data_IF_415616638918
#
_entry.id   IF_415616638918
#
_cell.length_a   1.000
_cell.length_b   1.000
_cell.length_c   1.000
_cell.angle_alpha   90.00
_cell.angle_beta   90.00
_cell.angle_gamma   90.00
#
_symmetry.space_group_name_H-M   'P 1'
#
loop_
_entity.id
_entity.type
_entity.pdbx_description
1 polymer ?
#
# COMPACT_ATOMS: atom_id res chain seq x y z
N UNK A 1 -25.24 -3.77 -15.08
CA UNK A 1 -25.08 -4.15 -14.00
C UNK A 1 -25.88 -3.12 -12.55
N UNK A 2 -26.64 -4.35 -11.51
CA UNK A 2 -27.33 -3.84 -10.85
C UNK A 2 -26.75 -2.70 -9.35
N UNK A 3 -27.46 -2.28 -8.61
CA UNK A 3 -27.00 -1.84 -7.20
C UNK A 3 -26.48 -2.73 -6.59
N UNK A 4 -27.36 -3.88 -6.19
CA UNK A 4 -26.85 -4.81 -5.43
C UNK A 4 -25.44 -5.50 -6.07
N UNK A 5 -24.97 -5.73 -6.98
CA UNK A 5 -23.75 -5.88 -7.49
C UNK A 5 -22.27 -4.47 -7.39
N UNK A 6 -23.33 -3.69 -7.41
CA UNK A 6 -22.17 -2.50 -6.96
C UNK A 6 -22.24 -2.52 -5.40
N UNK A 7 -22.80 -2.45 -4.75
CA UNK A 7 -23.26 -2.28 -3.23
C UNK A 7 -22.32 -3.72 -2.93
N UNK A 8 -22.22 -4.71 -2.90
CA UNK A 8 -21.48 -5.46 -2.73
C UNK A 8 -19.81 -5.58 -3.05
N UNK A 9 -19.62 -5.16 -4.45
CA UNK A 9 -18.39 -5.12 -4.66
C UNK A 9 -17.56 -3.90 -3.57
N UNK A 10 -18.23 -2.64 -3.68
CA UNK A 10 -17.75 -1.99 -2.57
C UNK A 10 -17.32 -2.54 -1.20
N UNK A 11 -18.44 -3.21 -0.74
CA UNK A 11 -18.32 -3.93 0.53
C UNK A 11 -17.09 -4.82 0.66
N UNK A 12 -16.75 -5.66 -0.50
CA UNK A 12 -15.83 -7.02 -0.58
C UNK A 12 -14.31 -5.91 -0.70
N UNK A 13 -14.16 -4.76 -1.50
CA UNK A 13 -12.73 -4.09 -1.58
C UNK A 13 -12.29 -3.16 -0.72
N UNK A 14 -13.49 -2.84 0.03
CA UNK A 14 -13.22 -1.51 0.81
C UNK A 14 -13.96 -1.41 2.51
N UNK A 15 -14.88 -2.55 2.09
CA UNK A 15 -15.11 -2.86 3.57
C UNK A 15 -16.66 -1.90 3.79
N UNK A 16 -17.23 -1.94 5.03
CA UNK A 16 -18.60 -1.57 5.09
C UNK A 16 -18.93 0.11 5.08
N UNK A 17 -18.05 1.10 5.16
CA UNK A 17 -17.73 2.29 4.93
C UNK A 17 -17.42 2.80 3.42
N UNK A 18 -17.48 1.69 2.00
CA UNK A 18 -16.98 1.86 0.87
C UNK A 18 -17.09 2.58 0.11
N UNK A 19 -18.22 3.83 -0.31
CA UNK A 19 -18.87 4.76 -1.01
C UNK A 19 -17.96 5.53 -1.19
N UNK A 20 -16.78 6.32 -0.35
CA UNK A 20 -15.67 7.29 -1.00
C UNK A 20 -14.99 6.63 -1.23
N UNK A 21 -14.35 5.30 -0.91
CA UNK A 21 -13.00 4.82 -1.49
C UNK A 21 -13.79 4.31 -3.13
N UNK A 22 -14.96 4.00 -2.96
CA UNK A 22 -15.87 3.28 -4.22
C UNK A 22 -15.67 4.50 -5.76
N UNK A 23 -16.37 5.84 -4.76
CA UNK A 23 -16.40 6.99 -5.90
C UNK A 23 -14.75 7.49 -6.13
N UNK A 24 -13.66 7.57 -5.34
CA UNK A 24 -12.56 7.66 -5.76
C UNK A 24 -11.79 6.78 -6.96
N UNK A 25 -12.37 5.43 -6.54
CA UNK A 25 -11.47 4.36 -7.43
C UNK A 25 -11.99 4.47 -9.36
N UNK A 26 -13.60 4.82 -9.39
CA UNK A 26 -14.36 5.09 -10.01
C UNK A 26 -13.99 5.85 -11.25
N UNK A 27 -13.39 7.20 -10.44
CA UNK A 27 -12.79 8.50 -11.24
C UNK A 27 -11.43 8.24 -11.22
N UNK A 28 -10.33 7.35 -11.31
CA UNK A 28 -9.30 7.09 -11.20
C UNK A 28 -8.95 7.51 -12.74
N UNK A 29 -9.38 7.22 -14.03
CA UNK A 29 -9.14 7.34 -15.09
C UNK A 29 -9.60 8.58 -15.84
N UNK A 30 -9.72 9.72 -14.90
CA UNK A 30 -9.83 10.68 -15.13
C UNK A 30 -10.80 11.61 -16.27
N UNK A 31 -11.16 10.31 -16.89
CA UNK A 31 -12.32 10.83 -18.22
C UNK A 31 -13.73 10.85 -17.34
N UNK A 32 -14.18 10.02 -16.53
CA UNK A 32 -15.63 10.23 -16.12
C UNK A 32 -15.19 10.27 -14.25
N UNK A 33 -16.33 11.32 -13.66
CA UNK A 33 -16.13 11.74 -11.94
C UNK A 33 -17.42 10.76 -11.29
N UNK A 34 -17.09 10.30 -10.58
CA UNK A 34 -18.38 9.67 -9.82
C UNK A 34 -17.79 10.57 -8.40
N UNK A 35 -18.86 11.41 -7.82
CA UNK A 35 -18.97 11.60 -6.27
C UNK A 35 -19.68 10.39 -5.27
N UNK A 36 -19.66 11.18 -3.97
CA UNK A 36 -20.08 10.06 -2.99
C UNK A 36 -21.15 9.74 -3.20
N UNK A 37 -21.96 11.15 -3.24
CA UNK A 37 -23.24 11.09 -3.47
C UNK A 37 -24.21 9.69 -4.73
N UNK A 38 -23.52 10.30 -6.20
CA UNK A 38 -23.50 9.37 -6.74
C UNK A 38 -23.68 7.99 -6.76
N UNK A 39 -22.66 7.58 -5.55
CA UNK A 39 -22.22 6.12 -5.69
C UNK A 39 -23.59 5.85 -4.59
N UNK A 40 -23.81 6.71 -3.93
CA UNK A 40 -24.91 5.99 -2.89
C UNK A 40 -25.66 5.91 -3.65
N UNK A 41 -26.52 7.32 -4.56
CA UNK A 41 -27.97 6.67 -4.92
C UNK A 41 -27.98 5.96 -6.05
N UNK A 42 -26.83 5.64 -7.33
CA UNK A 42 -26.94 4.21 -7.47
C UNK A 42 -27.19 2.64 -6.50
N UNK A 43 -26.20 3.18 -5.24
CA UNK A 43 -26.04 1.57 -4.64
C UNK A 43 -28.01 1.48 -4.16
N UNK A 44 -28.53 2.70 -3.91
CA UNK A 44 -29.66 3.00 -3.38
C UNK A 44 -30.95 2.64 -4.45
N UNK A 45 -30.65 2.13 -5.28
CA UNK A 45 -31.53 2.40 -7.09
C UNK A 45 -32.43 3.41 -7.27
N UNK A 46 -31.94 4.61 -6.64
CA UNK A 46 -32.59 5.76 -6.91
C UNK A 46 -32.40 6.50 -8.00
N UNK A 47 -31.11 5.81 -8.38
CA UNK A 47 -30.64 6.46 -9.89
C UNK A 47 -30.21 5.13 -10.83
N UNK A 48 -30.53 5.02 -12.10
CA UNK A 48 -29.99 4.20 -12.89
C UNK A 48 -28.57 4.34 -13.32
N UNK A 49 -27.74 3.53 -13.01
CA UNK A 49 -26.06 3.27 -12.99
C UNK A 49 -25.50 3.62 -14.52
N UNK A 50 -25.25 4.71 -14.75
CA UNK A 50 -24.64 4.49 -16.18
C UNK A 50 -23.62 3.78 -16.87
N UNK A 51 -24.01 3.43 -17.85
CA UNK A 51 -23.03 2.55 -18.58
C UNK A 51 -21.68 2.33 -18.38
N UNK A 52 -20.85 3.40 -18.29
CA UNK A 52 -19.47 3.42 -18.22
C UNK A 52 -18.60 2.72 -16.68
N UNK A 53 -19.96 2.66 -15.90
CA UNK A 53 -19.37 2.50 -14.50
C UNK A 53 -19.42 0.47 -14.36
N UNK A 54 -20.00 0.34 -15.16
CA UNK A 54 -19.70 -1.06 -15.48
C UNK A 54 -18.38 -1.61 -16.09
N UNK A 55 -17.80 -1.07 -16.82
CA UNK A 55 -16.50 -1.31 -17.25
C UNK A 55 -15.64 -0.96 -16.54
N UNK A 56 -15.86 0.04 -15.70
CA UNK A 56 -14.44 0.65 -14.42
C UNK A 56 -14.71 -0.48 -13.29
N UNK A 57 -15.95 -0.42 -12.96
CA UNK A 57 -15.98 -1.61 -11.92
C UNK A 57 -15.46 -3.41 -12.11
N UNK A 58 -15.68 -3.89 -13.27
CA UNK A 58 -15.04 -5.11 -13.68
C UNK A 58 -13.30 -4.63 -13.73
N UNK A 59 -12.91 -3.60 -13.90
CA UNK A 59 -11.23 -3.15 -14.23
C UNK A 59 -10.97 -3.09 -12.40
N UNK A 60 -11.56 -2.53 -11.69
CA UNK A 60 -11.94 -2.42 -10.31
C UNK A 60 -11.50 -3.54 -9.71
N UNK A 61 -12.69 -4.43 -9.83
CA UNK A 61 -13.02 -5.91 -9.49
C UNK A 61 -11.27 -6.98 -9.89
N UNK A 62 -10.84 -6.76 -10.88
CA UNK A 62 -9.73 -7.28 -11.38
C UNK A 62 -8.73 -6.89 -11.10
N UNK A 63 -8.09 -5.85 -10.17
CA UNK A 63 -7.06 -5.19 -9.98
C UNK A 63 -7.44 -5.64 -8.41
N UNK A 64 -8.43 -5.35 -7.60
CA UNK A 64 -8.89 -5.86 -5.96
C UNK A 64 -8.99 -7.12 -5.78
N UNK A 65 -8.86 -7.86 -7.17
CA UNK A 65 -8.94 -9.15 -6.82
C UNK A 65 -7.53 -9.88 -6.66
N UNK A 66 -5.85 -9.17 -7.49
CA UNK A 66 -4.98 -9.31 -7.23
C UNK A 66 -4.59 -8.88 -6.09
N UNK A 67 -4.86 -7.34 -5.79
CA UNK A 67 -4.10 -6.63 -4.30
C UNK A 67 -4.51 -7.62 -3.11
N UNK A 68 -6.25 -8.54 -3.32
CA UNK A 68 -6.19 -9.42 -1.93
C UNK A 68 -5.26 -10.48 -2.18
N UNK A 69 -5.07 -11.44 -3.35
CA UNK A 69 -4.38 -12.19 -2.79
C UNK A 69 -3.41 -11.79 -2.58
N UNK A 70 -1.94 -10.98 -2.93
CA UNK A 70 -0.79 -10.39 -2.82
C UNK A 70 -0.92 -10.17 -1.36
N UNK A 71 -2.01 -9.31 -0.72
CA UNK A 71 -2.30 -9.26 1.08
C UNK A 71 -2.68 -10.72 1.16
N UNK A 72 -3.02 -11.28 1.23
CA UNK A 72 -2.79 -12.63 1.78
C UNK A 72 -2.29 -13.24 1.57
N UNK A 73 -1.32 -13.44 0.64
CA UNK A 73 0.36 -14.32 0.72
C UNK A 73 1.01 -13.22 2.03
N UNK A 74 1.39 -12.02 1.53
CA UNK A 74 2.07 -11.30 2.54
C UNK A 74 1.31 -11.72 4.25
N UNK A 75 0.50 -11.89 4.60
CA UNK A 75 -0.55 -12.35 5.68
C UNK A 75 0.01 -12.81 6.11
N UNK A 76 0.35 -14.78 5.48
CA UNK A 76 0.28 -16.23 5.11
C UNK A 76 2.10 -16.16 5.89
N UNK A 77 2.97 -15.39 5.24
CA UNK A 77 4.12 -15.12 4.98
C UNK A 77 4.20 -14.49 6.84
N UNK A 78 3.85 -13.71 6.98
CA UNK A 78 3.44 -12.98 8.78
C UNK A 78 2.96 -14.24 9.28
N UNK A 79 2.34 -15.16 9.14
CA UNK A 79 1.69 -15.46 10.03
C UNK A 79 2.77 -17.01 10.43
N UNK A 80 3.44 -17.41 9.57
CA UNK A 80 4.89 -18.42 9.27
C UNK A 80 6.16 -17.86 10.17
N UNK A 81 6.40 -16.29 9.89
CA UNK A 81 7.56 -15.71 10.33
C UNK A 81 7.04 -14.61 10.73
N UNK A 82 6.82 -14.39 12.39
CA UNK A 82 6.24 -13.42 12.75
C UNK A 82 7.08 -12.06 12.60
N UNK A 83 8.49 -12.49 12.80
CA UNK A 83 10.02 -11.52 12.76
C UNK A 83 9.83 -10.95 11.50
N UNK A 84 9.26 -11.43 10.22
CA UNK A 84 10.09 -11.32 8.94
C UNK A 84 9.32 -9.67 8.53
N UNK A 85 8.46 -9.31 9.24
CA UNK A 85 8.02 -7.57 8.78
C UNK A 85 9.07 -6.74 9.71
N UNK A 86 9.97 -7.36 10.53
CA UNK A 86 10.66 -6.51 10.60
C UNK A 86 12.14 -6.88 10.23
N UNK A 87 12.11 -6.36 8.69
CA UNK A 87 14.04 -6.07 8.30
C UNK A 87 14.86 -5.84 9.36
N UNK A 88 15.42 -6.85 10.15
CA UNK A 88 16.32 -6.16 11.16
C UNK A 88 16.72 -5.19 11.07
N UNK A 89 16.52 -4.07 11.22
CA UNK A 89 17.12 -3.18 11.51
C UNK A 89 18.75 -3.20 11.12
N UNK A 90 19.34 -3.38 10.48
CA UNK A 90 21.05 -3.40 10.81
C UNK A 90 21.38 -2.85 12.22
N UNK A 91 21.77 -2.92 13.18
CA UNK A 91 21.72 -2.35 14.07
C UNK A 91 22.71 -1.34 13.71
N UNK A 92 22.32 -0.09 14.14
CA UNK A 92 22.91 1.11 13.33
C UNK A 92 24.11 1.50 14.86
N UNK A 93 25.35 1.28 14.22
CA UNK A 93 26.68 0.87 14.97
C UNK A 93 26.39 2.58 15.99
N UNK A 94 25.99 1.81 17.33
CA UNK A 94 25.99 2.61 18.66
C UNK A 94 27.40 3.72 18.50
N UNK A 95 26.97 4.64 19.53
CA UNK A 95 27.77 5.60 19.40
C UNK A 95 29.18 5.17 19.93
N UNK A 96 29.19 4.14 21.14
CA UNK A 96 30.15 3.70 21.43
C UNK A 96 31.18 2.78 20.94
N UNK A 97 30.44 2.17 19.39
CA UNK A 97 31.66 1.65 18.42
C UNK A 97 32.06 2.52 17.52
N UNK A 98 31.80 3.99 17.50
CA UNK A 98 32.73 4.58 16.62
C UNK A 98 33.71 5.13 17.61
N UNK A 99 33.60 4.86 19.22
CA UNK A 99 34.82 5.14 20.22
C UNK A 99 36.21 4.25 20.49
N UNK A 100 35.78 2.79 19.13
CA UNK A 100 36.67 1.65 19.26
C UNK A 100 37.57 2.27 17.82
N UNK A 101 37.45 3.14 17.45
CA UNK A 101 38.21 3.65 16.25
C UNK A 101 39.87 4.15 16.71
N UNK A 102 40.52 3.43 15.88
CA UNK A 102 42.26 3.64 16.47
C UNK A 102 42.05 5.29 16.86
N UNK A 103 42.96 5.68 17.70
CA UNK A 103 43.44 6.80 17.92
C UNK A 103 44.16 7.34 17.19
N UNK A 104 44.24 8.36 16.27
CA UNK A 104 45.12 9.22 15.48
C UNK A 104 46.70 9.60 16.13
N UNK A 105 46.66 9.27 17.37
CA UNK A 105 48.00 9.30 17.82
C UNK A 105 48.89 7.82 17.87
N UNK A 106 47.95 7.05 17.48
CA UNK A 106 49.26 5.82 17.45
C UNK A 106 49.95 5.45 15.53
N UNK A 107 50.30 6.54 15.11
CA UNK A 107 50.98 7.20 14.22
C UNK A 107 52.86 7.08 14.23
N UNK A 108 53.11 5.85 14.29
CA UNK A 108 54.64 5.86 14.81
C UNK A 108 55.27 7.50 13.83
N UNK A 109 55.16 7.87 14.53
CA UNK A 109 56.72 9.21 13.57
C UNK A 109 57.58 8.21 12.92
N UNK A 110 57.65 8.81 11.83
CA UNK A 110 58.35 7.95 10.69
C UNK A 110 59.53 9.19 10.82
N UNK A 111 60.69 8.84 11.37
CA UNK A 111 61.79 9.67 11.13
C UNK A 111 62.20 10.02 9.74
N UNK A 112 62.27 10.97 9.55
CA UNK A 112 63.20 11.28 7.94
C UNK A 112 64.85 11.11 8.18
N UNK A 113 64.97 9.70 7.66
CA UNK A 113 66.01 9.43 6.88
C UNK A 113 66.97 9.80 6.39
N UNK A 114 67.32 11.34 5.98
CA UNK A 114 68.23 12.20 5.17
C UNK A 114 69.97 11.89 4.99
N UNK A 115 70.25 11.51 3.79
CA UNK A 115 71.58 11.70 3.99
C UNK A 115 72.34 10.20 3.84
#
# INVERSE_FOLDING_TARGET
MTPATLTRLGELLYGPRYATALAEALSADGEHRAQVSHVSTWCAGKRPIPAWVAGRAREIATQGQRDLVERLTALSELLIDPTALHPSQPARPGRLDRLRGPHPDDVPDTEPTDA
#
